data_IF_038733504084
#
_entry.id   IF_038733504084
#
_cell.length_a   1.000
_cell.length_b   1.000
_cell.length_c   1.000
_cell.angle_alpha   90.00
_cell.angle_beta   90.00
_cell.angle_gamma   90.00
#
_symmetry.space_group_name_H-M   'P 1'
#
loop_
_entity.id
_entity.type
_entity.pdbx_description
1 polymer ?
#
# COMPACT_ATOMS: atom_id res chain seq x y z
N UNK A 1 16.47 -29.63 5.98
CA UNK A 1 16.33 -28.01 5.78
C UNK A 1 16.96 -27.45 6.79
N UNK A 2 17.73 -26.36 6.74
CA UNK A 2 18.15 -26.12 8.20
C UNK A 2 17.20 -25.07 8.30
N UNK A 3 16.84 -25.16 9.58
CA UNK A 3 15.30 -24.29 10.46
C UNK A 3 15.75 -22.65 10.26
N UNK A 4 15.47 -22.46 9.32
CA UNK A 4 15.53 -20.77 9.49
C UNK A 4 14.48 -20.29 10.65
N UNK A 5 14.81 -20.06 11.14
CA UNK A 5 14.30 -19.02 12.70
C UNK A 5 13.98 -17.65 12.43
N UNK A 6 12.71 -17.44 12.33
CA UNK A 6 12.05 -16.10 11.63
C UNK A 6 11.61 -15.38 12.77
N UNK A 7 12.36 -13.79 13.60
CA UNK A 7 11.55 -12.98 14.59
C UNK A 7 11.42 -11.55 14.18
N UNK A 8 11.27 -10.78 15.18
CA UNK A 8 10.32 -9.80 14.61
C UNK A 8 11.36 -8.66 13.98
N UNK A 9 12.84 -8.98 14.27
CA UNK A 9 13.72 -8.02 12.94
C UNK A 9 14.36 -8.63 12.25
N UNK A 10 13.77 -9.91 12.34
CA UNK A 10 15.03 -10.88 10.79
C UNK A 10 14.41 -9.83 9.63
N UNK A 11 13.39 -9.13 9.26
CA UNK A 11 13.39 -8.40 8.18
C UNK A 11 14.23 -7.70 7.68
N UNK A 12 13.91 -6.84 8.94
CA UNK A 12 14.94 -5.60 9.21
C UNK A 12 16.62 -5.69 8.78
N UNK A 13 16.66 -7.04 9.52
CA UNK A 13 17.97 -7.21 9.73
C UNK A 13 18.95 -7.76 8.15
N UNK A 14 17.53 -8.62 6.86
CA UNK A 14 17.83 -8.69 5.63
C UNK A 14 18.13 -7.31 4.47
N UNK A 15 17.21 -6.35 5.82
CA UNK A 15 17.58 -4.71 4.79
C UNK A 15 18.24 -4.51 5.00
N UNK A 16 19.23 -4.30 5.95
CA UNK A 16 20.61 -4.13 6.38
C UNK A 16 21.66 -3.97 5.12
N UNK A 17 21.92 -5.05 4.92
CA UNK A 17 22.61 -5.18 3.32
C UNK A 17 22.46 -4.12 2.16
N UNK A 18 21.26 -3.90 2.11
CA UNK A 18 20.90 -3.13 1.13
C UNK A 18 20.52 -1.28 1.86
N UNK A 19 20.94 -0.93 3.29
CA UNK A 19 21.17 0.24 2.91
C UNK A 19 22.59 0.85 2.76
N UNK A 20 22.35 2.40 2.47
CA UNK A 20 23.15 3.14 2.16
C UNK A 20 23.69 4.09 3.65
N UNK A 21 25.14 4.67 4.25
CA UNK A 21 25.31 5.32 5.36
C UNK A 21 26.41 6.50 4.47
N UNK A 22 25.67 6.94 3.97
CA UNK A 22 26.94 8.24 3.17
C UNK A 22 27.49 9.06 4.25
N UNK A 23 27.65 9.15 5.66
CA UNK A 23 28.34 10.17 6.13
C UNK A 23 30.04 9.74 6.22
N UNK A 24 30.32 10.83 6.18
CA UNK A 24 32.13 10.27 5.79
C UNK A 24 32.69 9.91 4.57
N UNK A 25 31.65 9.47 3.40
CA UNK A 25 32.03 9.15 2.21
C UNK A 25 32.11 10.03 1.47
N UNK A 26 33.20 9.88 0.03
CA UNK A 26 32.89 10.38 -1.28
C UNK A 26 31.31 10.35 -1.60
N UNK A 27 31.30 11.73 -2.69
CA UNK A 27 30.57 11.47 -4.08
C UNK A 27 30.95 10.90 -4.74
N UNK A 28 30.55 9.72 -5.54
CA UNK A 28 30.36 9.13 -6.59
C UNK A 28 29.48 8.97 -7.98
N UNK A 29 30.34 8.43 -8.94
CA UNK A 29 29.44 8.42 -9.70
C UNK A 29 28.35 6.90 -9.44
N UNK A 30 27.58 6.15 -10.00
CA UNK A 30 27.02 4.76 -9.83
C UNK A 30 28.78 3.94 -9.77
N UNK A 31 29.33 4.21 -10.73
CA UNK A 31 30.57 3.23 -10.74
C UNK A 31 31.40 3.71 -9.95
N UNK A 32 31.41 4.20 -9.23
CA UNK A 32 32.71 4.66 -8.12
C UNK A 32 33.79 5.54 -8.15
N UNK A 33 33.55 6.39 -9.54
CA UNK A 33 34.29 7.56 -9.75
C UNK A 33 34.38 8.81 -9.20
N UNK A 34 35.01 9.31 -8.54
CA UNK A 34 34.47 10.15 -7.38
C UNK A 34 34.42 11.62 -8.05
N UNK A 35 33.80 12.56 -7.34
CA UNK A 35 32.68 13.40 -8.40
C UNK A 35 33.84 14.47 -7.82
N UNK A 36 34.01 15.60 -8.12
CA UNK A 36 34.50 16.79 -7.36
C UNK A 36 33.89 17.97 -7.49
N UNK A 37 32.85 17.98 -8.73
CA UNK A 37 32.01 19.44 -8.90
C UNK A 37 30.56 18.48 -9.50
N UNK A 38 29.57 19.59 -8.85
CA UNK A 38 28.21 18.98 -9.24
C UNK A 38 27.21 19.95 -9.77
N UNK A 39 27.68 21.35 -9.98
CA UNK A 39 26.88 22.61 -9.83
C UNK A 39 27.33 22.75 -11.43
N UNK A 40 28.09 22.56 -12.23
CA UNK A 40 28.59 22.81 -13.59
C UNK A 40 28.73 21.63 -14.14
N UNK A 41 28.14 21.43 -15.37
CA UNK A 41 28.50 20.36 -16.43
C UNK A 41 29.98 21.12 -17.10
N UNK A 42 30.45 19.94 -17.82
CA UNK A 42 31.64 20.41 -18.52
C UNK A 42 31.39 21.09 -19.61
N UNK A 43 32.06 22.38 -20.17
CA UNK A 43 31.86 22.96 -21.41
C UNK A 43 32.85 23.09 -21.99
N UNK A 44 32.63 23.59 -23.61
CA UNK A 44 34.08 24.30 -24.20
C UNK A 44 33.94 25.58 -23.83
N UNK A 45 35.20 26.01 -22.67
CA UNK A 45 35.01 26.98 -21.60
C UNK A 45 34.02 27.62 -21.21
N UNK A 46 34.35 28.90 -20.17
CA UNK A 46 33.63 29.24 -19.37
C UNK A 46 31.99 29.26 -19.80
N UNK A 47 31.93 29.26 -20.13
CA UNK A 47 30.57 30.18 -21.58
C UNK A 47 30.43 29.15 -22.80
N UNK A 48 31.04 28.46 -23.08
CA UNK A 48 30.85 27.42 -24.34
C UNK A 48 29.46 26.43 -24.03
N UNK A 49 29.02 25.78 -25.08
CA UNK A 49 28.03 24.48 -24.98
C UNK A 49 28.64 23.09 -23.94
N UNK A 50 27.83 22.90 -23.54
CA UNK A 50 27.86 21.44 -22.69
C UNK A 50 28.81 20.38 -23.64
N UNK A 51 29.49 19.55 -23.24
CA UNK A 51 30.68 18.53 -23.93
C UNK A 51 29.67 17.05 -24.07
N UNK A 52 29.70 16.60 -24.82
CA UNK A 52 29.08 14.86 -24.76
C UNK A 52 29.73 14.30 -24.18
N UNK A 53 31.05 14.17 -23.39
CA UNK A 53 32.31 13.47 -22.85
C UNK A 53 31.93 13.68 -21.63
N UNK A 54 31.00 14.44 -20.57
CA UNK A 54 30.81 14.65 -19.57
C UNK A 54 29.73 13.45 -19.32
N UNK A 55 30.28 12.58 -18.57
CA UNK A 55 29.72 11.24 -18.62
C UNK A 55 28.85 11.39 -17.06
N UNK A 56 29.72 11.88 -16.10
CA UNK A 56 28.86 12.51 -14.61
C UNK A 56 27.31 12.91 -15.09
N UNK A 57 26.94 14.03 -15.78
CA UNK A 57 25.80 14.65 -16.26
C UNK A 57 25.35 13.98 -16.94
N UNK A 58 25.64 13.06 -17.96
CA UNK A 58 24.92 12.41 -18.42
C UNK A 58 24.13 11.12 -17.51
N UNK A 59 25.10 10.32 -16.39
CA UNK A 59 24.74 9.38 -15.79
C UNK A 59 23.90 10.01 -14.64
N UNK A 60 24.18 10.94 -14.09
CA UNK A 60 23.16 11.88 -12.80
C UNK A 60 21.51 12.13 -13.40
N UNK A 61 21.32 12.98 -15.34
CA UNK A 61 20.43 12.79 -15.50
C UNK A 61 19.59 11.64 -16.19
N UNK A 62 20.39 10.69 -16.79
CA UNK A 62 19.82 9.32 -17.05
C UNK A 62 19.04 8.79 -16.15
N UNK A 63 19.83 8.64 -14.81
CA UNK A 63 18.92 8.00 -13.32
C UNK A 63 17.67 9.02 -13.34
N UNK A 64 17.84 10.44 -13.20
CA UNK A 64 16.55 11.12 -12.95
C UNK A 64 15.39 10.51 -13.87
N UNK A 65 15.60 10.43 -15.05
CA UNK A 65 15.15 10.63 -16.46
C UNK A 65 13.80 9.33 -16.45
N UNK A 66 14.72 8.59 -15.95
CA UNK A 66 14.07 6.82 -15.43
C UNK A 66 13.74 6.60 -14.12
N UNK A 67 13.70 7.83 -12.95
CA UNK A 67 12.78 7.92 -11.43
C UNK A 67 11.56 6.75 -11.69
N UNK A 68 11.26 6.92 -12.86
CA UNK A 68 9.32 6.98 -12.47
C UNK A 68 9.11 5.59 -12.97
N UNK A 69 8.49 4.76 -12.20
CA UNK A 69 7.66 3.41 -12.56
C UNK A 69 6.40 3.35 -12.55
N UNK A 70 5.63 2.49 -13.09
CA UNK A 70 4.36 2.66 -13.33
C UNK A 70 3.29 2.49 -11.95
N UNK A 71 2.96 3.36 -12.02
CA UNK A 71 1.90 3.02 -10.22
C UNK A 71 1.03 2.25 -10.40
N UNK A 72 0.42 1.57 -9.07
CA UNK A 72 -0.57 0.67 -9.39
C UNK A 72 -2.04 0.75 -10.04
N UNK A 73 -2.48 0.43 -10.72
CA UNK A 73 -3.65 0.17 -11.25
C UNK A 73 -4.64 0.48 -10.77
N UNK A 74 -4.92 0.44 -9.54
CA UNK A 74 -5.59 0.30 -8.29
C UNK A 74 -5.12 0.61 -6.93
N UNK A 75 -5.82 1.37 -6.09
CA UNK A 75 -4.78 1.31 -4.58
C UNK A 75 -3.07 2.26 -5.00
N UNK A 76 -3.25 3.59 -5.91
CA UNK A 76 -1.68 3.43 -5.98
C UNK A 76 -1.58 4.90 -5.26
N UNK A 77 -2.48 5.43 -4.27
CA UNK A 77 -2.00 6.31 -3.38
C UNK A 77 -2.22 5.20 -2.33
N UNK A 78 -0.76 5.23 -1.28
CA UNK A 78 -0.62 4.42 -0.07
C UNK A 78 0.82 4.82 0.28
N UNK A 79 1.00 4.09 1.87
CA UNK A 79 2.20 4.37 2.65
C UNK A 79 1.88 2.77 3.40
N UNK A 80 3.23 2.60 4.21
CA UNK A 80 3.60 1.11 4.56
C UNK A 80 4.55 1.82 5.73
N UNK A 81 4.59 0.99 6.60
CA UNK A 81 5.09 0.78 7.91
C UNK A 81 5.02 -0.95 8.20
N UNK A 82 6.76 -0.85 8.45
CA UNK A 82 7.42 -2.54 8.99
C UNK A 82 6.48 -2.31 10.58
N UNK A 83 6.55 -3.72 10.85
CA UNK A 83 6.22 -4.14 12.27
C UNK A 83 6.67 -5.79 12.57
N UNK A 84 5.62 -6.01 13.39
CA UNK A 84 6.17 -7.59 13.69
C UNK A 84 4.33 -8.05 14.08
N UNK A 85 3.91 -9.60 13.66
CA UNK A 85 2.52 -10.35 14.21
C UNK A 85 2.84 -11.45 15.56
N UNK A 86 2.30 -11.11 16.56
CA UNK A 86 2.53 -12.01 17.32
C UNK A 86 1.01 -13.08 17.14
N UNK A 87 1.50 -14.39 17.46
CA UNK A 87 0.37 -15.75 18.03
C UNK A 87 0.22 -15.58 19.02
N UNK A 88 -1.13 -15.20 20.15
CA UNK A 88 -1.20 -15.49 21.24
C UNK A 88 -1.42 -17.28 21.57
N UNK A 89 -2.16 -17.91 20.92
CA UNK A 89 -1.66 -19.24 21.20
C UNK A 89 -2.17 -20.16 19.90
N UNK A 90 -1.38 -21.22 19.74
CA UNK A 90 -1.36 -22.28 18.82
C UNK A 90 -2.85 -22.62 18.26
N UNK A 91 -2.38 -22.28 17.28
CA UNK A 91 -3.53 -22.57 15.70
C UNK A 91 -3.82 -23.67 15.33
N UNK A 92 -2.75 -25.04 15.60
CA UNK A 92 -2.38 -25.85 15.21
C UNK A 92 -3.48 -26.87 14.90
N UNK A 93 -4.46 -26.74 15.54
CA UNK A 93 -5.91 -27.65 15.52
C UNK A 93 -6.72 -26.87 14.09
N UNK A 94 -6.85 -25.90 13.66
CA UNK A 94 -7.02 -24.77 12.57
C UNK A 94 -6.36 -25.50 11.38
N UNK A 95 -4.90 -24.88 11.88
CA UNK A 95 -4.06 -24.61 10.42
C UNK A 95 -3.25 -25.04 10.42
N UNK A 96 -1.80 -25.36 9.27
CA UNK A 96 -1.00 -25.88 9.70
C UNK A 96 0.50 -24.77 9.39
N UNK A 97 -0.22 -23.48 8.91
CA UNK A 97 0.42 -22.35 8.84
C UNK A 97 1.69 -21.95 9.83
N UNK A 98 3.21 -21.74 9.27
CA UNK A 98 3.93 -21.53 10.16
C UNK A 98 3.82 -20.50 11.59
N UNK A 99 3.71 -19.47 10.93
CA UNK A 99 3.71 -18.38 11.90
C UNK A 99 2.24 -18.75 12.72
N UNK A 100 1.72 -19.26 13.04
CA UNK A 100 0.50 -19.55 13.60
C UNK A 100 0.63 -20.71 14.62
N UNK A 101 1.60 -21.73 14.82
CA UNK A 101 1.79 -22.62 15.48
C UNK A 101 2.23 -22.57 16.74
N UNK A 102 2.60 -21.40 17.17
CA UNK A 102 3.09 -21.75 18.90
C UNK A 102 2.88 -20.21 19.45
N UNK A 103 2.42 -19.88 20.36
CA UNK A 103 1.96 -18.91 21.40
C UNK A 103 3.23 -18.33 21.69
N UNK A 104 3.33 -17.02 21.23
CA UNK A 104 4.73 -15.94 21.51
C UNK A 104 5.21 -15.56 20.42
N UNK A 105 4.78 -16.67 19.35
CA UNK A 105 5.63 -16.73 17.75
C UNK A 105 5.88 -14.92 17.36
N UNK A 106 6.71 -14.56 17.48
CA UNK A 106 6.42 -13.36 16.21
C UNK A 106 7.18 -13.45 15.03
N UNK A 107 6.66 -12.98 14.18
CA UNK A 107 6.69 -12.93 12.83
C UNK A 107 6.50 -11.33 11.96
N UNK A 108 7.60 -11.61 11.33
CA UNK A 108 7.81 -9.75 10.99
C UNK A 108 7.17 -9.51 9.58
N UNK A 109 6.35 -7.97 9.88
CA UNK A 109 5.42 -7.90 8.79
C UNK A 109 6.09 -6.99 7.96
N UNK A 110 5.48 -6.34 7.10
CA UNK A 110 5.23 -5.20 5.96
C UNK A 110 3.63 -5.00 5.79
N UNK A 111 2.94 -3.61 6.11
CA UNK A 111 1.75 -3.41 5.92
C UNK A 111 1.48 -2.43 4.69
N UNK A 112 0.98 -2.39 3.65
CA UNK A 112 0.45 -1.13 2.79
C UNK A 112 -1.06 -0.57 3.25
N UNK A 113 -1.29 0.24 3.51
CA UNK A 113 -2.54 0.88 3.57
C UNK A 113 -3.04 2.02 2.31
N UNK A 114 -3.67 2.26 1.62
CA UNK A 114 -4.03 2.88 0.98
C UNK A 114 -5.43 3.22 0.54
N UNK A 115 -5.68 4.56 -0.60
CA UNK A 115 -7.23 4.47 -0.91
C UNK A 115 -7.49 3.47 -1.77
N UNK A 116 -8.15 3.65 -2.94
CA UNK A 116 -8.46 2.26 -4.14
C UNK A 116 -8.40 3.49 -5.08
N UNK A 117 -9.27 4.40 -5.55
CA UNK A 117 -9.31 4.91 -6.82
C UNK A 117 -8.20 6.00 -7.20
N UNK A 118 -7.79 6.93 -6.23
CA UNK A 118 -7.00 8.21 -6.65
C UNK A 118 -5.32 6.94 -7.66
N UNK A 119 -5.04 8.44 -8.27
CA UNK A 119 -3.86 8.41 -8.88
C UNK A 119 -2.57 8.19 -7.54
N UNK A 120 -1.33 7.89 -7.89
CA UNK A 120 -0.35 8.25 -6.81
C UNK A 120 -0.08 9.53 -5.73
N UNK A 121 -0.81 10.84 -6.27
CA UNK A 121 -0.87 11.93 -6.00
C UNK A 121 -1.88 12.45 -5.01
N UNK A 122 -2.74 11.49 -5.43
CA UNK A 122 -4.15 12.14 -4.75
C UNK A 122 -4.59 12.06 -2.75
N UNK A 123 -5.28 12.71 -2.35
CA UNK A 123 -5.24 12.97 -1.04
C UNK A 123 -5.65 11.92 -0.24
N UNK A 124 -5.51 11.84 1.29
CA UNK A 124 -5.54 10.66 1.46
C UNK A 124 -6.93 10.93 2.52
N UNK A 125 -7.83 11.87 2.51
CA UNK A 125 -8.82 12.06 3.48
C UNK A 125 -10.23 11.52 2.27
N UNK A 126 -10.07 11.16 1.19
CA UNK A 126 -10.91 10.96 -0.16
C UNK A 126 -11.88 9.98 0.65
N UNK A 127 -13.55 10.26 -0.11
CA UNK A 127 -14.58 9.39 0.35
C UNK A 127 -14.06 8.15 -0.76
N UNK A 128 -13.46 6.87 -0.01
CA UNK A 128 -13.28 5.74 -0.54
C UNK A 128 -13.04 4.53 0.53
N UNK A 129 -12.93 2.98 -0.28
CA UNK A 129 -12.88 2.83 0.35
C UNK A 129 -11.02 2.16 0.81
N UNK A 130 -10.53 1.73 2.08
CA UNK A 130 -9.24 1.60 1.89
C UNK A 130 -8.42 0.11 2.05
N UNK A 131 -7.61 0.14 1.08
CA UNK A 131 -7.00 -1.47 1.40
C UNK A 131 -5.88 -1.63 2.97
N UNK A 132 -5.99 -2.56 3.35
CA UNK A 132 -4.93 -3.06 4.26
C UNK A 132 -4.39 -4.20 3.77
N UNK A 133 -2.89 -4.53 3.07
CA UNK A 133 -2.64 -5.34 2.97
C UNK A 133 -1.23 -5.76 3.78
N UNK A 134 -1.08 -6.77 4.24
CA UNK A 134 0.15 -6.94 5.15
C UNK A 134 0.44 -8.21 5.00
N UNK A 135 2.07 -7.92 4.49
CA UNK A 135 2.64 -9.52 3.97
C UNK A 135 3.52 -9.93 5.56
N UNK A 136 3.35 -10.85 5.55
CA UNK A 136 3.95 -11.89 6.58
C UNK A 136 4.99 -12.41 6.00
N UNK A 137 6.54 -12.35 7.02
CA UNK A 137 7.63 -12.78 6.03
C UNK A 137 7.57 -14.04 7.20
N UNK A 138 6.99 -15.37 6.80
CA UNK A 138 7.03 -16.69 7.62
C UNK A 138 7.99 -17.30 7.04
N UNK A 139 8.40 -18.14 7.76
CA UNK A 139 9.46 -19.32 7.80
C UNK A 139 8.97 -20.29 6.41
N UNK A 140 7.91 -20.33 6.31
CA UNK A 140 7.32 -21.46 4.62
C UNK A 140 7.22 -20.62 3.62
N UNK A 141 7.60 -19.32 3.65
CA UNK A 141 7.59 -18.72 2.48
C UNK A 141 6.21 -16.91 2.89
N UNK A 142 6.57 -16.27 2.26
CA UNK A 142 5.40 -15.22 2.51
C UNK A 142 4.00 -15.30 2.22
N UNK A 143 3.41 -15.11 2.99
CA UNK A 143 1.73 -14.67 3.14
C UNK A 143 1.28 -13.48 3.00
N UNK A 144 0.73 -13.43 2.02
CA UNK A 144 -0.12 -11.90 2.05
C UNK A 144 -1.50 -11.92 2.02
N UNK A 145 -1.81 -11.19 3.26
CA UNK A 145 -3.31 -11.27 3.71
C UNK A 145 -3.86 -9.74 3.06
N UNK A 146 -4.29 -9.79 2.02
CA UNK A 146 -5.04 -8.30 1.00
C UNK A 146 -6.18 -7.92 1.60
N UNK A 147 -6.54 -6.91 2.03
CA UNK A 147 -7.98 -7.23 2.84
C UNK A 147 -8.36 -5.27 2.41
N UNK A 148 -9.60 -5.06 3.07
CA UNK A 148 -9.77 -3.80 3.04
C UNK A 148 -10.32 -2.91 4.28
N UNK A 149 -11.06 -2.30 4.36
CA UNK A 149 -11.66 -1.28 5.33
C UNK A 149 -12.88 -2.03 5.74
N UNK A 150 -13.46 -2.61 4.69
CA UNK A 150 -14.71 -3.16 4.37
C UNK A 150 -14.85 -4.40 4.07
N UNK A 151 -16.10 -5.46 4.95
CA UNK A 151 -16.38 -6.66 5.20
C UNK A 151 -16.79 -7.68 3.73
N UNK A 152 -16.86 -6.45 2.16
CA UNK A 152 -17.58 -7.04 1.08
C UNK A 152 -17.02 -6.15 -0.02
N UNK A 153 -16.99 -6.31 -0.99
CA UNK A 153 -16.74 -6.36 -2.05
C UNK A 153 -18.09 -5.93 -3.07
N UNK A 154 -17.79 -4.46 -4.11
CA UNK A 154 -18.73 -4.03 -4.64
C UNK A 154 -19.13 -5.25 -5.71
N UNK A 155 -18.74 -6.26 -6.05
CA UNK A 155 -18.99 -7.13 -7.00
C UNK A 155 -18.91 -8.62 -6.64
N UNK A 156 -19.42 -9.21 -7.61
CA UNK A 156 -19.27 -10.94 -7.00
C UNK A 156 -18.50 -11.92 -7.86
N UNK A 157 -18.36 -11.32 -9.09
CA UNK A 157 -17.02 -12.06 -10.02
C UNK A 157 -16.14 -11.65 -10.71
N UNK A 158 -14.88 -11.70 -10.79
CA UNK A 158 -14.04 -10.77 -11.33
C UNK A 158 -13.51 -10.60 -12.03
N UNK A 159 -14.26 -11.46 -13.11
CA UNK A 159 -14.79 -10.36 -14.61
C UNK A 159 -15.00 -9.41 -14.98
N UNK A 160 -15.50 -8.28 -13.53
CA UNK A 160 -16.80 -7.19 -13.70
C UNK A 160 -15.49 -5.95 -13.06
N UNK A 161 -14.48 -6.76 -12.57
CA UNK A 161 -13.20 -5.91 -12.17
C UNK A 161 -12.75 -4.93 -13.10
N UNK A 162 -12.56 -5.22 -14.02
CA UNK A 162 -12.32 -3.75 -15.13
C UNK A 162 -13.56 -3.07 -15.45
N UNK A 163 -14.88 -3.58 -15.44
CA UNK A 163 -16.00 -2.64 -15.64
C UNK A 163 -16.07 -1.33 -14.08
N UNK A 164 -15.81 -2.33 -13.18
CA UNK A 164 -16.00 -1.68 -11.85
C UNK A 164 -15.27 -0.60 -11.95
N UNK A 165 -14.04 -0.87 -12.07
CA UNK A 165 -12.58 0.11 -12.02
C UNK A 165 -12.68 1.34 -12.81
N UNK A 166 -13.16 1.12 -14.11
CA UNK A 166 -13.53 2.09 -15.27
C UNK A 166 -14.22 3.10 -14.52
N UNK A 167 -15.87 2.33 -14.57
CA UNK A 167 -16.66 3.15 -14.19
C UNK A 167 -16.38 4.37 -12.59
N UNK A 168 -15.83 3.99 -11.82
CA UNK A 168 -15.13 4.42 -10.68
C UNK A 168 -13.99 5.89 -10.60
N UNK A 169 -13.26 5.15 -11.89
CA UNK A 169 -11.95 6.07 -12.08
C UNK A 169 -12.28 7.09 -12.73
N UNK A 170 -11.69 8.08 -13.10
CA UNK A 170 -11.70 9.40 -13.71
C UNK A 170 -12.30 8.80 -15.10
N UNK A 171 -13.05 9.93 -16.14
CA UNK A 171 -13.54 9.70 -17.02
C UNK A 171 -12.22 9.78 -17.94
N UNK A 172 -12.98 8.75 -19.22
CA UNK A 172 -11.88 8.60 -19.92
C UNK A 172 -11.25 9.61 -21.23
N UNK A 173 -12.44 10.65 -21.25
CA UNK A 173 -12.33 11.77 -22.51
C UNK A 173 -11.80 13.07 -21.81
N UNK A 174 -11.84 13.32 -20.36
CA UNK A 174 -10.71 14.32 -19.55
C UNK A 174 -10.39 13.99 -18.33
N UNK A 175 -9.83 12.66 -18.22
CA UNK A 175 -9.15 12.30 -16.43
C UNK A 175 -10.11 12.68 -15.42
N UNK A 176 -11.00 13.20 -15.36
CA UNK A 176 -12.47 13.87 -13.97
C UNK A 176 -13.21 13.08 -13.51
N UNK A 177 -13.57 13.18 -12.27
CA UNK A 177 -12.78 13.63 -11.27
C UNK A 177 -11.72 12.80 -10.48
N UNK A 178 -10.96 13.19 -9.90
CA UNK A 178 -9.70 12.52 -9.19
C UNK A 178 -10.30 12.29 -7.82
N UNK A 179 -10.13 11.07 -7.72
CA UNK A 179 -10.16 10.17 -6.16
C UNK A 179 -11.39 10.25 -6.14
N UNK A 180 -12.83 10.57 -6.46
CA UNK A 180 -14.23 10.35 -5.97
C UNK A 180 -14.99 9.89 -6.89
N UNK A 181 -15.94 9.33 -6.24
CA UNK A 181 -17.04 8.76 -6.80
C UNK A 181 -18.44 9.57 -7.15
N UNK A 182 -17.91 10.91 -7.14
CA UNK A 182 -19.14 11.30 -7.14
C UNK A 182 -18.96 12.25 -9.14
N UNK A 183 -19.76 11.09 -9.51
CA UNK A 183 -19.47 11.24 -11.10
C UNK A 183 -20.49 10.24 -11.63
N UNK A 184 -20.97 10.85 -12.98
CA UNK A 184 -21.96 10.38 -13.46
C UNK A 184 -22.18 8.64 -13.89
N UNK A 185 -20.70 8.32 -14.44
CA UNK A 185 -20.06 6.96 -15.01
C UNK A 185 -19.68 5.82 -13.94
N UNK A 186 -19.79 6.40 -12.57
CA UNK A 186 -19.62 5.11 -11.59
C UNK A 186 -21.35 5.09 -11.12
N UNK A 187 -21.96 5.97 -10.88
CA UNK A 187 -23.35 6.19 -10.50
C UNK A 187 -24.29 5.50 -11.70
N UNK A 188 -23.66 5.55 -12.87
CA UNK A 188 -24.65 4.87 -13.87
C UNK A 188 -24.35 3.20 -13.68
N UNK A 189 -22.96 3.00 -13.40
CA UNK A 189 -22.73 1.32 -12.80
C UNK A 189 -23.01 0.69 -11.58
N UNK A 190 -23.40 1.90 -10.82
CA UNK A 190 -24.46 1.54 -9.44
C UNK A 190 -25.77 1.42 -9.83
N UNK A 191 -26.36 2.11 -10.61
CA UNK A 191 -27.57 1.80 -10.55
C UNK A 191 -28.29 0.54 -11.36
N UNK A 192 -27.05 0.37 -12.44
CA UNK A 192 -27.54 -0.78 -13.43
C UNK A 192 -26.68 -2.63 -12.72
N UNK A 193 -26.32 -2.44 -12.01
CA UNK A 193 -26.16 -3.62 -10.71
C UNK A 193 -26.09 -3.48 -9.52
N UNK A 194 -27.18 -4.21 -8.60
CA UNK A 194 -28.09 -4.40 -7.86
C UNK A 194 -26.98 -5.25 -6.61
N UNK A 195 -26.14 -6.03 -7.05
CA UNK A 195 -25.30 -6.69 -6.28
C UNK A 195 -24.03 -5.53 -5.50
N UNK A 196 -24.00 -4.44 -5.42
CA UNK A 196 -23.25 -3.58 -5.05
C UNK A 196 -24.22 -3.10 -4.13
N UNK A 197 -24.74 -3.19 -3.77
CA UNK A 197 -25.83 -2.12 -2.93
C UNK A 197 -25.44 -2.19 -1.30
N UNK A 198 -24.83 -3.47 -0.76
CA UNK A 198 -24.21 -3.67 0.18
C UNK A 198 -22.82 -2.88 0.47
N UNK A 199 -22.13 -3.06 -0.63
CA UNK A 199 -21.10 -1.90 -0.70
C UNK A 199 -21.17 -0.30 -0.36
N UNK A 200 -22.02 0.09 -1.51
CA UNK A 200 -22.09 1.44 -1.62
C UNK A 200 -22.81 1.61 0.14
N UNK A 201 -23.70 1.17 0.48
CA UNK A 201 -23.93 1.49 2.55
C UNK A 201 -23.02 1.88 2.93
N UNK A 202 -21.66 0.96 2.70
CA UNK A 202 -20.69 0.90 3.69
C UNK A 202 -19.61 2.52 3.00
N UNK A 203 -19.22 2.72 1.92
CA UNK A 203 -18.71 3.37 1.10
C UNK A 203 -19.07 5.10 1.72
N UNK A 204 -20.48 5.08 1.35
CA UNK A 204 -21.47 6.42 1.84
C UNK A 204 -21.72 6.43 3.26
N UNK A 205 -21.25 5.74 4.02
CA UNK A 205 -21.70 5.63 5.35
C UNK A 205 -19.56 6.68 5.90
N UNK A 206 -19.86 6.96 7.10
CA UNK A 206 -18.11 7.22 8.06
C UNK A 206 -17.36 6.38 7.49
N UNK A 207 -17.34 5.14 7.13
CA UNK A 207 -16.23 4.11 7.17
C UNK A 207 -15.81 4.62 5.64
N UNK A 208 -16.23 5.27 4.86
CA UNK A 208 -15.31 5.51 3.80
C UNK A 208 -14.54 7.14 4.08
N UNK A 209 -14.73 7.42 5.04
CA UNK A 209 -13.67 8.72 5.55
C UNK A 209 -12.89 8.31 6.97
N UNK A 210 -12.07 7.22 7.11
CA UNK A 210 -11.39 6.81 8.28
C UNK A 210 -10.63 8.00 9.01
N UNK A 211 -10.42 8.15 9.99
CA UNK A 211 -9.82 8.79 11.06
C UNK A 211 -8.56 8.90 11.06
N UNK A 212 -8.05 8.06 10.58
CA UNK A 212 -6.72 7.47 10.77
C UNK A 212 -6.91 5.61 10.04
N UNK A 213 -5.21 5.15 9.34
CA UNK A 213 -5.04 4.16 9.46
C UNK A 213 -5.46 3.11 10.85
N UNK A 214 -5.10 4.00 11.66
CA UNK A 214 -4.96 2.91 12.81
C UNK A 214 -5.73 3.11 13.60
N UNK A 215 -7.30 3.48 12.94
CA UNK A 215 -8.74 4.01 13.78
C UNK A 215 -9.71 3.42 13.08
N UNK A 216 -9.41 2.07 11.75
CA UNK A 216 -9.96 1.48 10.96
C UNK A 216 -10.24 0.28 11.04
N UNK A 217 -11.11 -0.78 10.81
CA UNK A 217 -10.91 -2.05 10.91
C UNK A 217 -10.28 -2.54 9.40
N UNK A 218 -10.07 -3.68 9.20
CA UNK A 218 -9.27 -4.35 8.28
C UNK A 218 -9.94 -5.93 7.86
N UNK A 219 -10.29 -5.97 6.96
CA UNK A 219 -11.06 -7.75 6.58
C UNK A 219 -10.56 -8.18 5.08
N UNK A 220 -10.30 -9.62 5.13
CA UNK A 220 -9.95 -10.27 4.26
C UNK A 220 -10.66 -10.58 3.10
N UNK A 221 -12.09 -9.89 3.52
CA UNK A 221 -13.47 -9.92 2.45
C UNK A 221 -13.88 -11.86 2.61
N UNK A 222 -13.33 -12.32 1.71
CA UNK A 222 -13.37 -13.39 0.93
C UNK A 222 -13.56 -14.75 2.48
N UNK A 223 -14.10 -15.84 1.82
CA UNK A 223 -14.06 -16.70 2.57
C UNK A 223 -12.86 -17.49 2.32
N UNK A 224 -11.42 -17.78 3.40
CA UNK A 224 -10.62 -18.57 3.21
C UNK A 224 -10.97 -20.16 3.87
N UNK A 225 -10.12 -21.31 3.60
CA UNK A 225 -9.51 -22.57 4.17
C UNK A 225 -8.35 -22.26 5.09
N UNK A 226 -8.65 -22.49 6.33
CA UNK A 226 -7.37 -23.60 6.80
C UNK A 226 -7.50 -24.77 7.00
N UNK A 227 -6.30 -25.46 6.70
CA UNK A 227 -6.10 -26.78 6.60
C UNK A 227 -5.22 -27.32 7.71
N UNK A 228 -5.71 -28.22 8.83
CA UNK A 228 -4.84 -28.78 9.56
C UNK A 228 -3.89 -29.84 9.59
N UNK A 229 -3.01 -30.42 10.10
CA UNK A 229 -2.24 -31.50 9.95
C UNK A 229 -3.11 -32.93 9.54
N UNK A 230 -3.85 -32.82 9.87
CA UNK A 230 -5.13 -33.99 9.92
C UNK A 230 -5.75 -33.73 8.61
N UNK A 231 -5.50 -32.59 7.96
CA UNK A 231 -6.45 -32.40 6.33
C UNK A 231 -7.55 -32.04 6.80
N UNK A 232 -8.11 -31.40 7.99
CA UNK A 232 -9.25 -31.42 8.46
C UNK A 232 -9.16 -29.69 7.89
N UNK A 233 -10.08 -29.35 6.82
CA UNK A 233 -10.34 -27.92 6.81
C UNK A 233 -11.76 -27.59 6.98
N UNK A 234 -11.34 -25.65 7.79
CA UNK A 234 -12.53 -24.97 8.07
C UNK A 234 -12.49 -23.47 7.31
N UNK A 235 -13.34 -23.48 6.91
CA UNK A 235 -13.99 -21.75 6.52
C UNK A 235 -13.35 -20.53 7.42
N UNK A 236 -12.56 -19.94 7.23
CA UNK A 236 -12.19 -18.77 8.26
C UNK A 236 -12.60 -17.26 7.70
N UNK A 237 -12.85 -16.07 7.77
CA UNK A 237 -12.57 -14.70 7.67
C UNK A 237 -12.03 -14.28 8.22
N UNK A 238 -10.76 -13.38 7.43
CA UNK A 238 -9.47 -12.65 8.22
C UNK A 238 -10.52 -11.24 9.06
N UNK A 239 -9.91 -10.75 10.09
CA UNK A 239 -10.31 -9.36 10.24
C UNK A 239 -9.17 -8.87 11.48
N UNK A 240 -8.70 -7.27 10.93
CA UNK A 240 -7.89 -6.52 11.67
C UNK A 240 -9.22 -5.98 12.91
N UNK A 241 -8.91 -5.83 14.24
CA UNK A 241 -9.40 -5.01 14.85
C UNK A 241 -8.75 -4.15 15.54
N UNK A 242 -8.52 -2.50 15.03
CA UNK A 242 -7.64 -1.48 15.87
C UNK A 242 -8.04 -1.75 17.67
N UNK A 243 -6.69 -1.71 17.82
CA UNK A 243 -6.65 -1.30 19.47
C UNK A 243 -7.19 0.41 19.69
N UNK A 244 -7.31 1.21 19.10
CA UNK A 244 -7.57 2.31 19.59
C UNK A 244 -8.70 2.60 18.40
N UNK A 245 -9.34 1.66 18.53
CA UNK A 245 -11.36 1.61 18.67
C UNK A 245 -11.43 1.81 16.82
N UNK A 246 -12.84 2.21 16.40
CA UNK A 246 -12.91 2.65 15.40
C UNK A 246 -13.47 3.92 15.12
N UNK A 247 -12.49 4.90 13.92
CA UNK A 247 -13.38 6.52 14.78
C UNK A 247 -12.89 6.63 13.47
N UNK A 248 -13.83 7.81 12.28
CA UNK A 248 -14.23 8.32 11.39
C UNK A 248 -14.24 10.15 11.33
N UNK A 249 -13.66 10.72 10.32
CA UNK A 249 -13.97 11.76 10.16
C UNK A 249 -15.52 12.30 9.82
N UNK A 250 -15.98 13.53 9.88
CA UNK A 250 -17.25 14.15 8.77
C UNK A 250 -16.71 14.43 7.85
N UNK A 251 -18.09 14.13 6.81
CA UNK A 251 -17.39 14.85 5.37
C UNK A 251 -16.75 16.10 5.15
N UNK A 252 -17.18 16.92 5.24
CA UNK A 252 -16.85 18.81 5.23
C UNK A 252 -15.63 18.51 6.16
N UNK A 253 -15.10 18.17 7.39
CA UNK A 253 -14.42 18.19 7.34
C UNK A 253 -12.71 17.07 6.32
N UNK A 254 -13.55 16.16 6.27
CA UNK A 254 -12.61 15.32 5.15
C UNK A 254 -11.87 15.83 3.80
N UNK A 255 -12.80 16.64 3.35
CA UNK A 255 -13.25 17.26 2.28
C UNK A 255 -11.99 18.65 2.03
N UNK A 256 -11.95 19.45 3.33
CA UNK A 256 -11.25 20.24 3.87
C UNK A 256 -9.81 19.88 4.01
N UNK A 257 -9.76 18.87 4.88
CA UNK A 257 -8.58 17.71 5.00
C UNK A 257 -7.56 17.88 3.69
N UNK A 258 -8.72 17.37 2.70
CA UNK A 258 -7.66 16.84 1.24
C UNK A 258 -6.98 17.75 1.03
N UNK A 259 -7.63 19.12 0.99
CA UNK A 259 -7.00 20.33 0.83
C UNK A 259 -5.59 21.11 1.39
N UNK A 260 -6.22 20.98 2.49
CA UNK A 260 -5.33 21.57 3.65
C UNK A 260 -3.95 20.77 3.88
N UNK A 261 -4.26 18.95 3.86
CA UNK A 261 -3.44 18.64 3.72
C UNK A 261 -3.31 16.80 2.97
N UNK A 262 -3.21 16.84 1.93
CA UNK A 262 -3.59 15.61 1.20
C UNK A 262 -2.72 14.31 1.35
N UNK A 263 -1.66 14.76 2.49
CA UNK A 263 -0.52 13.59 3.10
C UNK A 263 -1.13 13.41 4.55
N UNK A 264 -2.12 13.91 5.14
CA UNK A 264 -2.82 13.51 6.27
C UNK A 264 -3.02 12.32 6.96
N UNK A 265 -3.29 10.90 6.08
CA UNK A 265 -3.08 10.03 7.11
C UNK A 265 -1.87 9.52 6.50
N UNK A 266 -0.86 9.69 5.63
CA UNK A 266 0.55 9.22 5.75
C UNK A 266 0.99 9.61 7.09
N UNK A 267 1.24 11.25 6.94
CA UNK A 267 1.79 11.90 8.27
C UNK A 267 0.94 11.46 9.65
N UNK A 268 0.36 11.00 9.80
CA UNK A 268 -0.58 10.62 11.08
C UNK A 268 -0.20 9.12 11.61
N UNK A 269 0.39 8.13 10.58
CA UNK A 269 1.29 7.05 10.37
C UNK A 269 2.51 7.10 10.78
N UNK A 270 2.98 8.34 10.12
CA UNK A 270 4.52 8.50 10.34
C UNK A 270 4.82 8.75 11.38
N UNK A 271 4.40 9.39 12.14
CA UNK A 271 4.37 10.53 13.27
C UNK A 271 4.27 9.97 14.85
#
# INVERSE_FOLDING_TARGET
>A
ATHIDVDEKSRLKDLEEFREYPEGQFLTTNQGVRVSETDMSLKAGERGPTLLEDFHFREKLTHFDHERIPERVVHARGTGAHGYFECYESMAEYTMASFLQEAGKKTPVFVRFSTVVGFRGSADTVRDARGFATKFYTEDGNYDLVGNNIPVFFIQDAIKFPDLVHSIKPEPDDEMPQASAAHDTFWDFVASHYENAHMIMWLLSDRGIPRSYRMMQGFGVNTFRFVNKAGKGRFVKFHWIPKLGVHSLVWDEAQKLAGKDPDYHRRDLYE
#
